data_IF_026417087517
#
_entry.id   IF_026417087517
#
_cell.length_a   1.000
_cell.length_b   1.000
_cell.length_c   1.000
_cell.angle_alpha   90.00
_cell.angle_beta   90.00
_cell.angle_gamma   90.00
#
_symmetry.space_group_name_H-M   'P 1'
#
loop_
_entity.id
_entity.type
_entity.pdbx_description
1 polymer ?
#
# COMPACT_ATOMS: atom_id res chain seq x y z
N UNK A 1 -2.70 13.00 -1.79
CA UNK A 1 -1.97 13.14 -2.91
C UNK A 1 -2.25 12.29 -3.02
N UNK A 2 -2.58 11.86 -4.82
CA UNK A 2 -3.04 10.39 -5.34
C UNK A 2 -1.66 10.40 -6.56
N UNK A 3 -1.25 8.86 -5.98
CA UNK A 3 -0.24 8.40 -7.28
C UNK A 3 -0.96 8.69 -9.04
N UNK A 4 -0.40 9.11 -10.12
CA UNK A 4 -0.21 8.80 -11.27
C UNK A 4 -0.92 7.43 -11.57
N UNK A 5 -1.92 7.64 -12.06
CA UNK A 5 -2.64 6.30 -12.17
C UNK A 5 -1.81 5.67 -13.85
N UNK A 6 -1.91 4.09 -13.86
CA UNK A 6 -1.14 3.53 -15.13
C UNK A 6 -1.85 3.67 -15.97
N UNK A 7 -1.62 3.38 -17.33
CA UNK A 7 -2.15 3.49 -18.85
C UNK A 7 -2.68 2.01 -19.05
N UNK A 8 -4.34 1.83 -18.39
CA UNK A 8 -4.92 0.75 -17.91
C UNK A 8 -4.97 -0.08 -17.07
N UNK A 9 -4.35 -0.97 -16.35
CA UNK A 9 -4.87 -1.91 -15.29
C UNK A 9 -3.76 -2.76 -14.85
N UNK A 10 -2.80 -2.69 -14.11
CA UNK A 10 -2.16 -4.23 -13.38
C UNK A 10 -3.11 -5.05 -12.98
N UNK A 11 -2.90 -5.76 -13.49
CA UNK A 11 -3.64 -7.34 -13.16
C UNK A 11 -2.63 -8.15 -12.21
N UNK A 12 -3.14 -8.17 -10.82
CA UNK A 12 -2.61 -9.06 -10.13
C UNK A 12 -3.81 -10.40 -9.86
N UNK A 13 -4.30 -10.56 -10.17
CA UNK A 13 -5.17 -11.55 -9.70
C UNK A 13 -4.89 -13.23 -10.11
N UNK A 14 -3.37 -13.04 -10.54
CA UNK A 14 -2.77 -14.83 -9.92
C UNK A 14 -1.65 -14.79 -8.90
N UNK A 15 -1.58 -13.46 -8.33
CA UNK A 15 -0.39 -13.18 -7.40
C UNK A 15 -1.43 -12.86 -5.68
N UNK A 16 -0.93 -13.43 -4.76
CA UNK A 16 -1.31 -12.70 -2.97
C UNK A 16 -0.81 -11.94 -2.13
N UNK A 17 0.67 -11.56 -2.91
CA UNK A 17 1.25 -10.64 -1.96
C UNK A 17 2.34 -9.45 -3.00
N UNK A 18 2.20 -8.20 -2.55
CA UNK A 18 3.10 -8.00 -2.64
C UNK A 18 4.55 -7.95 -2.20
N UNK A 19 5.53 -7.44 -2.83
CA UNK A 19 7.08 -7.93 -2.02
C UNK A 19 7.93 -6.46 -2.69
N UNK A 20 8.51 -5.96 -1.45
CA UNK A 20 9.20 -4.99 -1.85
C UNK A 20 11.04 -5.03 -1.38
N UNK A 21 11.59 -5.38 -1.90
CA UNK A 21 13.07 -4.79 -1.12
C UNK A 21 13.56 -3.07 -0.89
N UNK A 22 13.78 -3.16 0.17
CA UNK A 22 13.93 -1.61 0.83
C UNK A 22 14.80 -1.54 1.92
N UNK A 23 15.17 -0.52 2.03
CA UNK A 23 15.82 0.05 3.09
C UNK A 23 15.53 1.09 3.86
N UNK A 24 15.37 1.19 5.06
CA UNK A 24 14.28 2.06 5.36
C UNK A 24 15.40 2.86 6.82
N UNK A 25 14.83 4.22 7.30
CA UNK A 25 14.95 5.16 7.72
C UNK A 25 14.93 5.20 9.73
N UNK A 26 13.96 3.67 9.85
CA UNK A 26 13.17 3.75 10.94
C UNK A 26 11.52 4.18 11.06
N UNK A 27 11.61 4.95 10.02
CA UNK A 27 10.09 5.71 10.12
C UNK A 27 9.38 4.11 9.37
N UNK A 28 7.63 4.50 9.64
CA UNK A 28 6.79 3.59 9.55
C UNK A 28 6.38 4.06 7.85
N UNK A 29 6.11 3.35 7.16
CA UNK A 29 5.20 4.04 5.53
C UNK A 29 4.28 3.56 5.48
N UNK A 30 3.32 3.53 4.46
CA UNK A 30 2.20 3.63 4.30
C UNK A 30 2.17 3.48 2.84
N UNK A 31 1.72 1.78 2.16
CA UNK A 31 1.68 1.25 0.71
C UNK A 31 0.36 1.21 1.05
N UNK A 32 -0.24 2.22 -0.78
CA UNK A 32 -1.69 2.31 -0.89
C UNK A 32 -1.39 1.56 -2.52
N UNK A 33 -2.74 0.99 -2.60
CA UNK A 33 -3.11 -0.19 -3.91
C UNK A 33 -4.71 0.86 -4.01
N UNK A 34 -4.74 1.53 -5.20
CA UNK A 34 -6.03 1.80 -6.12
C UNK A 34 -6.65 0.78 -6.94
N UNK A 35 -7.48 0.18 -6.78
CA UNK A 35 -8.35 -0.91 -7.71
C UNK A 35 -9.69 0.30 -8.01
N UNK A 36 -9.95 0.10 -9.18
CA UNK A 36 -11.31 0.83 -9.75
C UNK A 36 -12.77 0.20 -9.16
N UNK A 37 -13.38 1.16 -8.90
CA UNK A 37 -14.98 1.21 -8.30
C UNK A 37 -15.65 0.58 -8.50
N UNK A 38 -15.39 -0.78 -8.29
CA UNK A 38 -16.88 -2.09 -9.03
C UNK A 38 -18.30 -2.16 -7.52
N UNK A 39 -17.36 -1.61 -6.46
CA UNK A 39 -18.22 -1.73 -5.22
C UNK A 39 -19.25 -0.26 -4.91
N UNK A 40 -19.14 0.72 -5.29
CA UNK A 40 -19.83 1.64 -4.83
C UNK A 40 -21.15 2.06 -6.13
N UNK A 41 -21.96 2.75 -5.87
CA UNK A 41 -23.00 2.92 -6.75
C UNK A 41 -22.23 3.99 -8.25
N UNK A 42 -23.28 3.87 -9.27
CA UNK A 42 -22.34 4.37 -10.21
C UNK A 42 -22.55 5.16 -10.67
N UNK A 43 -22.96 6.32 -9.91
CA UNK A 43 -22.31 7.74 -9.33
C UNK A 43 -21.00 7.90 -8.86
N UNK A 44 -20.66 7.21 -8.55
CA UNK A 44 -19.24 7.22 -7.74
C UNK A 44 -18.01 7.25 -8.67
N UNK A 45 -17.69 8.48 -8.76
CA UNK A 45 -16.33 8.10 -9.86
C UNK A 45 -15.11 8.12 -9.24
N UNK A 46 -14.88 7.96 -7.88
CA UNK A 46 -13.58 7.79 -7.07
C UNK A 46 -13.45 6.27 -7.30
N UNK A 47 -12.09 5.72 -7.03
CA UNK A 47 -11.50 4.49 -7.53
C UNK A 47 -11.39 3.92 -5.65
N UNK A 48 -11.67 3.10 -5.80
CA UNK A 48 -11.62 2.33 -4.10
C UNK A 48 -9.79 2.63 -3.83
N UNK A 49 -9.75 2.61 -2.42
CA UNK A 49 -8.37 2.60 -1.77
C UNK A 49 -8.32 1.61 -0.95
N UNK A 50 -7.01 1.03 -0.46
CA UNK A 50 -6.45 -0.21 0.25
C UNK A 50 -4.93 0.34 0.89
N UNK A 51 -5.08 0.31 2.06
CA UNK A 51 -3.46 0.61 2.61
C UNK A 51 -3.06 -0.28 3.60
N UNK A 52 -1.90 -1.01 3.21
CA UNK A 52 -0.96 -1.83 4.33
C UNK A 52 0.15 -0.16 5.17
N UNK A 53 0.11 -0.66 6.14
CA UNK A 53 1.52 -0.16 7.15
C UNK A 53 2.91 -1.08 6.65
N UNK A 54 3.86 -0.29 6.15
CA UNK A 54 5.02 -0.99 5.73
C UNK A 54 6.20 -0.80 6.71
N UNK A 55 6.81 -1.98 7.24
CA UNK A 55 7.68 -1.67 8.31
C UNK A 55 9.42 -1.96 8.18
N UNK A 56 10.48 -1.37 8.02
CA UNK A 56 11.44 -2.05 7.78
C UNK A 56 12.77 -1.02 8.12
N UNK A 57 13.19 -2.25 8.79
CA UNK A 57 14.93 -2.11 9.86
C UNK A 57 15.65 -0.69 9.08
N UNK A 58 15.77 0.16 10.33
CA UNK A 58 16.57 0.77 10.01
C UNK A 58 18.07 0.57 8.98
N UNK A 59 18.33 1.51 8.14
CA UNK A 59 19.67 1.16 7.64
C UNK A 59 20.13 -0.45 7.48
N UNK A 60 19.08 -1.15 7.23
CA UNK A 60 19.11 -2.91 6.34
C UNK A 60 18.59 -3.06 5.05
N UNK A 61 18.97 -3.51 4.21
CA UNK A 61 17.78 -3.96 3.11
C UNK A 61 17.08 -5.18 3.67
N UNK A 62 15.91 -5.26 3.66
CA UNK A 62 14.75 -6.37 3.80
C UNK A 62 13.60 -6.10 3.31
N UNK A 63 13.26 -7.47 2.69
CA UNK A 63 12.23 -7.93 1.89
C UNK A 63 11.35 -8.12 2.60
N UNK A 64 10.27 -6.69 2.23
CA UNK A 64 8.96 -6.36 3.11
C UNK A 64 7.68 -7.30 2.40
N UNK A 65 6.74 -8.36 2.80
CA UNK A 65 5.78 -8.91 2.45
C UNK A 65 5.21 -8.61 2.35
N UNK A 66 3.60 -7.80 1.74
CA UNK A 66 2.55 -7.37 2.00
C UNK A 66 1.62 -8.10 1.18
N UNK A 67 0.86 -9.58 1.97
CA UNK A 67 -0.03 -10.28 1.56
C UNK A 67 -1.45 -9.41 1.09
N UNK A 68 -1.90 -9.05 0.22
CA UNK A 68 -3.34 -8.51 -0.42
C UNK A 68 -4.30 -8.17 1.03
N UNK A 69 -4.35 -9.67 1.68
CA UNK A 69 -5.27 -9.64 2.95
C UNK A 69 -5.16 -8.78 3.61
N UNK A 70 -3.36 -8.15 4.10
CA UNK A 70 -3.69 -7.61 5.34
C UNK A 70 -3.83 -5.65 4.77
N UNK A 71 -4.54 -5.62 3.23
CA UNK A 71 -4.69 -4.17 2.76
C UNK A 71 -6.11 -3.98 3.39
N UNK A 72 -6.26 -2.62 4.29
CA UNK A 72 -7.95 -2.30 4.59
C UNK A 72 -8.06 -1.51 3.75
N UNK A 73 -9.67 -1.52 3.25
CA UNK A 73 -10.35 -0.31 3.08
C UNK A 73 -10.21 0.91 3.66
N UNK A 74 -9.82 1.76 2.71
CA UNK A 74 -10.01 3.20 3.39
C UNK A 74 -10.66 4.16 2.43
N UNK A 75 -11.02 5.37 2.98
CA UNK A 75 -11.62 6.19 2.92
C UNK A 75 -11.70 7.88 3.43
N UNK A 76 -10.85 8.63 2.92
CA UNK A 76 -10.18 10.64 2.93
C UNK A 76 -9.26 9.93 4.72
N UNK A 77 -8.35 8.74 4.50
CA UNK A 77 -7.57 8.09 5.68
C UNK A 77 -7.97 7.27 6.73
N UNK A 78 -9.43 6.94 6.39
CA UNK A 78 -10.27 6.54 7.70
C UNK A 78 -10.06 4.79 7.39
N UNK A 79 -10.19 4.13 8.36
CA UNK A 79 -10.45 2.61 7.97
C UNK A 79 -11.83 2.19 7.36
N UNK A 80 -12.52 1.77 6.69
CA UNK A 80 -13.77 1.68 7.11
C UNK A 80 -13.73 0.20 7.52
N UNK A 81 -15.34 0.12 8.42
CA UNK A 81 -15.05 -0.84 9.05
C UNK A 81 -16.40 -1.44 8.54
N UNK A 82 -16.26 -2.51 7.02
CA UNK A 82 -17.24 -2.82 6.93
C UNK A 82 -16.03 -3.94 5.57
N UNK A 83 -16.72 -5.19 5.35
CA UNK A 83 -16.41 -6.26 4.12
C UNK A 83 -16.34 -5.74 2.99
N UNK A 84 -15.03 -5.66 2.56
CA UNK A 84 -15.45 -5.18 1.10
C UNK A 84 -13.70 -5.93 0.73
N UNK A 85 -14.36 -6.42 -0.73
CA UNK A 85 -13.20 -6.99 -1.36
C UNK A 85 -12.99 -6.46 -2.30
N UNK A 86 -11.10 -6.66 -2.59
CA UNK A 86 -10.68 -5.76 -3.30
C UNK A 86 -10.57 -6.51 -4.61
N UNK A 87 -10.20 -5.77 -5.82
CA UNK A 87 -10.53 -6.37 -7.20
C UNK A 87 -8.90 -6.09 -7.38
N UNK A 88 -8.26 -7.26 -7.16
CA UNK A 88 -6.72 -7.38 -7.86
C UNK A 88 -6.17 -7.08 -9.34
N UNK A 89 -7.36 -7.74 -10.01
CA UNK A 89 -7.22 -7.48 -11.25
C UNK A 89 -7.53 -6.28 -12.29
N UNK A 90 -7.67 -5.32 -11.06
CA UNK A 90 -8.26 -3.81 -11.77
C UNK A 90 -7.20 -2.74 -10.92
N UNK A 91 -5.89 -3.22 -10.78
CA UNK A 91 -5.28 -2.35 -9.74
C UNK A 91 -5.05 -0.66 -10.94
N UNK A 92 -5.67 0.23 -10.52
CA UNK A 92 -5.30 1.43 -11.10
C UNK A 92 -4.07 2.13 -11.10
N UNK A 93 -3.34 2.01 -9.82
CA UNK A 93 -2.00 3.15 -9.37
C UNK A 93 -1.84 2.25 -7.65
N UNK A 94 -0.94 2.43 -7.60
CA UNK A 94 0.04 2.40 -6.83
C UNK A 94 1.20 2.98 -5.68
N UNK A 95 0.77 3.75 -4.44
CA UNK A 95 1.64 4.79 -3.67
C UNK A 95 2.71 3.93 -2.40
N UNK A 96 3.45 4.69 -2.69
CA UNK A 96 4.37 4.38 -1.16
C UNK A 96 4.68 5.74 -0.35
N UNK A 97 3.63 6.22 0.58
CA UNK A 97 3.91 7.20 1.36
C UNK A 97 4.84 7.25 2.83
N UNK A 98 5.47 8.14 3.32
CA UNK A 98 5.72 8.39 4.60
C UNK A 98 4.63 8.47 5.67
N UNK A 99 4.94 7.88 6.74
CA UNK A 99 3.72 7.99 7.81
C UNK A 99 4.12 8.50 9.35
N UNK A 100 3.71 9.66 9.24
CA UNK A 100 4.35 10.75 10.08
C UNK A 100 3.51 10.28 11.71
N UNK A 101 3.02 9.25 11.77
CA UNK A 101 2.13 8.92 13.03
C UNK A 101 1.77 7.31 13.02
N UNK A 102 1.84 6.91 14.20
CA UNK A 102 1.59 5.48 14.61
C UNK A 102 3.47 4.84 13.90
N UNK A 103 2.65 3.23 13.84
CA UNK A 103 4.39 2.40 13.87
C UNK A 103 4.50 1.72 14.29
N UNK A 104 5.32 0.80 14.27
CA UNK A 104 6.06 -0.48 15.68
C UNK A 104 5.94 0.20 16.80
N UNK A 105 6.53 -0.31 17.99
CA UNK A 105 7.28 0.11 19.20
C UNK A 105 8.33 0.98 18.96
N UNK A 106 8.73 2.43 19.36
CA UNK A 106 10.28 2.65 18.25
C UNK A 106 10.35 3.14 17.40
N UNK A 107 9.45 2.97 16.47
CA UNK A 107 9.67 3.49 14.86
C UNK A 107 9.13 5.05 15.34
N UNK A 108 10.31 5.83 14.59
CA UNK A 108 10.49 7.23 14.52
C UNK A 108 9.73 7.97 13.69
N UNK A 109 8.55 9.19 14.52
CA UNK A 109 7.31 9.59 14.51
C UNK A 109 7.80 11.43 14.57
N UNK A 110 6.78 11.93 13.65
CA UNK A 110 6.45 13.27 13.81
C UNK A 110 7.35 13.68 12.35
N UNK A 111 7.13 15.06 12.23
CA UNK A 111 8.21 15.99 11.47
C UNK A 111 9.31 15.63 11.12
N UNK A 112 9.57 16.13 9.84
CA UNK A 112 10.89 16.03 9.61
C UNK A 112 11.60 14.89 8.97
N UNK A 113 13.02 15.03 7.83
CA UNK A 113 13.27 14.16 7.02
C UNK A 113 12.90 12.73 7.04
N UNK A 114 12.85 12.37 5.72
CA UNK A 114 12.80 10.80 5.51
C UNK A 114 14.16 10.41 4.67
N UNK A 115 14.20 9.02 4.47
CA UNK A 115 14.73 8.72 3.79
C UNK A 115 14.54 7.18 3.42
N UNK A 116 13.85 6.51 2.34
CA UNK A 116 13.69 5.59 1.59
C UNK A 116 14.33 5.11 0.37
N UNK A 117 14.85 4.04 0.74
CA UNK A 117 15.64 3.37 -0.62
C UNK A 117 15.06 2.14 -1.19
N UNK A 118 14.53 2.00 -2.13
CA UNK A 118 14.15 0.86 -3.33
C UNK A 118 14.74 0.19 -4.54
N UNK A 119 15.06 -0.96 -4.14
CA UNK A 119 15.50 -1.77 -5.33
C UNK A 119 14.76 -2.58 -6.20
N UNK A 120 13.67 -3.41 -5.60
CA UNK A 120 12.68 -3.41 -6.57
C UNK A 120 11.21 -4.00 -5.70
N UNK A 121 10.22 -3.82 -6.78
CA UNK A 121 8.45 -4.40 -6.46
C UNK A 121 8.39 -5.35 -7.17
N UNK A 122 7.68 -6.36 -6.69
CA UNK A 122 7.39 -7.59 -7.32
C UNK A 122 6.24 -7.97 -6.72
N UNK A 123 5.23 -8.82 -7.81
CA UNK A 123 3.91 -9.86 -7.36
C UNK A 123 4.23 -11.35 -7.25
N UNK A 124 3.97 -11.39 -5.79
CA UNK A 124 4.31 -13.42 -5.74
C UNK A 124 3.00 -13.97 -5.40
N UNK A 125 3.65 -15.11 -6.06
CA UNK A 125 2.04 -16.17 -4.81
C UNK A 125 2.87 -17.19 -4.00
N UNK A 126 2.76 -16.96 -3.22
CA UNK A 126 3.20 -17.92 -1.76
C UNK A 126 2.61 -18.88 -1.23
N UNK A 127 0.96 -18.96 -1.51
CA UNK A 127 -0.02 -20.18 -1.59
C UNK A 127 0.82 -21.27 -2.67
#
# INVERSE_FOLDING_TARGET
>A
MRSKKFDGFIDLDAYDTIALKMKGDGRCYISTIYTENWVNSPAQQEDNSWQAFVFVPKDNWYIVKLPLARYLPTWRGNVIDAELEMNPSRVLGMSLSVNAEGGVPGARSGPGDFRVELDWIKALRTQ
#
